data_IF_822625130138
#
_entry.id   IF_822625130138
#
_cell.length_a   1.000
_cell.length_b   1.000
_cell.length_c   1.000
_cell.angle_alpha   90.00
_cell.angle_beta   90.00
_cell.angle_gamma   90.00
#
_symmetry.space_group_name_H-M   'P 1'
#
loop_
_entity.id
_entity.type
_entity.pdbx_description
1 polymer ?
#
# COMPACT_ATOMS: atom_id res chain seq x y z
N UNK A 1 13.72 -14.94 -4.06
CA UNK A 1 14.63 -13.68 -3.78
C UNK A 1 15.40 -14.68 -2.76
N UNK A 2 16.18 -15.07 -1.66
CA UNK A 2 16.76 -14.54 -0.30
C UNK A 2 16.92 -13.17 -0.53
N UNK A 3 15.85 -12.67 0.82
CA UNK A 3 15.73 -11.41 1.56
C UNK A 3 16.97 -12.10 2.10
N UNK A 4 17.92 -10.92 1.88
CA UNK A 4 19.59 -10.43 2.47
C UNK A 4 19.35 -9.80 3.52
N UNK A 5 18.17 -8.77 3.83
CA UNK A 5 18.00 -8.25 4.74
C UNK A 5 17.44 -9.32 6.05
N UNK A 6 16.74 -10.14 5.47
CA UNK A 6 16.25 -11.34 6.65
C UNK A 6 16.69 -12.01 6.89
N UNK A 7 17.86 -12.74 6.36
CA UNK A 7 19.56 -13.38 6.42
C UNK A 7 20.19 -12.17 7.67
N UNK A 8 20.61 -11.64 7.39
CA UNK A 8 21.10 -10.34 8.36
C UNK A 8 20.60 -10.06 9.50
N UNK A 9 19.23 -10.16 9.75
CA UNK A 9 18.61 -10.00 11.00
C UNK A 9 18.54 -11.70 11.61
N UNK A 10 18.47 -12.54 11.04
CA UNK A 10 18.39 -14.09 11.77
C UNK A 10 19.45 -14.19 12.17
N UNK A 11 20.64 -14.26 11.28
CA UNK A 11 21.82 -14.11 11.96
C UNK A 11 22.37 -13.31 13.09
N UNK A 12 22.38 -12.12 12.83
CA UNK A 12 22.11 -11.33 14.66
C UNK A 12 21.51 -11.24 15.53
N UNK A 13 20.58 -11.83 14.94
CA UNK A 13 19.39 -12.03 16.55
C UNK A 13 20.18 -13.72 16.75
N UNK A 14 20.63 -14.51 16.15
CA UNK A 14 21.74 -15.43 16.60
C UNK A 14 22.61 -15.02 17.33
N UNK A 15 23.44 -14.63 16.83
CA UNK A 15 24.97 -14.39 17.58
C UNK A 15 24.78 -13.40 18.71
N UNK A 16 23.49 -12.25 18.88
CA UNK A 16 23.35 -11.58 19.70
C UNK A 16 22.80 -12.39 20.85
N UNK A 17 21.69 -12.77 20.88
CA UNK A 17 21.41 -14.19 21.56
C UNK A 17 22.47 -14.89 22.50
N UNK A 18 22.95 -15.61 21.70
CA UNK A 18 24.44 -16.51 22.07
C UNK A 18 25.24 -15.50 23.23
N UNK A 19 25.63 -14.25 22.36
CA UNK A 19 26.49 -14.06 23.61
C UNK A 19 26.04 -12.70 24.60
N UNK A 20 24.97 -12.36 24.30
CA UNK A 20 23.90 -11.69 25.58
C UNK A 20 22.93 -12.91 26.51
N UNK A 21 22.56 -13.66 26.00
CA UNK A 21 21.23 -14.71 26.48
C UNK A 21 19.97 -13.92 26.25
N UNK A 22 19.74 -12.61 25.97
CA UNK A 22 18.86 -12.16 25.72
C UNK A 22 18.13 -11.50 24.40
N UNK A 23 16.94 -11.53 24.02
CA UNK A 23 16.39 -11.41 23.14
C UNK A 23 16.09 -9.74 22.99
N UNK A 24 16.62 -8.84 22.06
CA UNK A 24 16.65 -7.25 21.78
C UNK A 24 16.46 -7.23 20.60
N UNK A 25 15.52 -6.06 20.81
CA UNK A 25 14.84 -5.42 19.23
C UNK A 25 16.03 -4.49 18.47
N UNK A 26 16.96 -4.85 17.49
CA UNK A 26 17.34 -3.87 16.65
C UNK A 26 16.64 -3.50 15.60
N UNK A 27 17.75 -2.56 14.53
CA UNK A 27 17.31 -2.71 12.94
C UNK A 27 18.68 -3.04 12.24
N UNK A 28 18.01 -3.34 11.33
CA UNK A 28 19.08 -3.46 9.91
C UNK A 28 18.43 -2.67 9.24
N UNK A 29 19.53 -1.75 8.37
CA UNK A 29 18.87 -0.56 7.31
C UNK A 29 19.87 -0.04 6.28
N UNK A 30 19.27 0.38 5.19
CA UNK A 30 20.48 1.02 4.06
C UNK A 30 20.83 2.65 4.40
N UNK A 31 22.09 2.38 4.63
CA UNK A 31 22.54 4.07 4.90
C UNK A 31 22.74 5.08 3.86
N UNK A 32 22.15 6.22 4.48
CA UNK A 32 22.03 7.39 3.42
C UNK A 32 23.22 7.37 3.01
N UNK A 33 24.90 6.60 3.51
CA UNK A 33 25.79 7.04 2.80
C UNK A 33 26.86 5.81 2.54
N UNK A 34 26.90 5.81 1.17
CA UNK A 34 27.04 4.26 0.54
C UNK A 34 28.42 4.19 1.15
N UNK A 35 29.49 4.63 1.93
CA UNK A 35 30.16 4.73 2.65
C UNK A 35 30.13 3.31 3.51
N UNK A 36 29.20 3.52 3.80
CA UNK A 36 28.90 2.80 5.59
C UNK A 36 28.03 1.21 4.90
N UNK A 37 28.32 0.90 3.69
CA UNK A 37 27.83 -0.43 2.87
C UNK A 37 26.81 -0.25 2.54
N UNK A 38 26.08 -1.54 2.16
CA UNK A 38 25.00 -1.54 1.87
C UNK A 38 23.90 -1.86 2.51
N UNK A 39 24.01 -2.27 3.91
CA UNK A 39 22.93 -2.42 5.10
C UNK A 39 24.06 -2.17 5.99
N UNK A 40 23.21 -1.17 7.43
CA UNK A 40 23.99 -1.35 8.56
C UNK A 40 23.46 -1.69 9.24
N UNK A 41 23.22 -2.45 10.58
CA UNK A 41 22.69 -2.71 11.54
C UNK A 41 23.71 -1.89 13.36
N UNK A 42 22.48 -1.67 14.23
CA UNK A 42 22.39 -1.09 15.44
C UNK A 42 22.52 -2.42 16.54
N UNK A 43 22.76 -3.03 15.99
CA UNK A 43 22.32 -4.43 17.22
C UNK A 43 23.19 -4.09 18.51
N UNK A 44 24.43 -4.12 18.08
CA UNK A 44 25.23 -3.70 19.54
C UNK A 44 25.25 -2.91 20.39
N UNK A 45 24.77 -1.55 20.11
CA UNK A 45 24.41 -0.81 20.10
C UNK A 45 22.68 -0.84 20.77
N UNK A 46 21.43 -1.04 20.25
CA UNK A 46 20.74 -1.24 20.76
C UNK A 46 20.67 -2.43 22.12
N UNK A 47 21.40 -3.08 22.45
CA UNK A 47 21.79 -4.17 23.40
C UNK A 47 22.16 -3.18 24.71
N UNK A 48 22.87 -1.70 24.25
CA UNK A 48 23.47 -1.15 24.97
C UNK A 48 22.37 -0.11 25.45
N UNK A 49 21.55 0.67 24.64
CA UNK A 49 20.42 1.05 25.16
C UNK A 49 19.30 0.64 25.82
N UNK A 50 19.36 -0.76 25.87
CA UNK A 50 18.61 -1.42 26.63
C UNK A 50 19.19 -1.19 28.33
N UNK A 51 17.80 -0.40 29.24
CA UNK A 51 18.55 -0.25 30.57
C UNK A 51 19.01 -1.98 31.14
N UNK A 52 17.95 -2.93 31.25
CA UNK A 52 17.90 -4.07 31.97
C UNK A 52 19.27 -4.75 31.57
N UNK A 53 19.15 -4.71 29.93
CA UNK A 53 20.81 -5.23 29.34
C UNK A 53 21.75 -5.23 29.83
N UNK A 54 21.75 -3.42 30.26
CA UNK A 54 22.79 -2.69 30.40
C UNK A 54 23.52 -2.94 31.88
N UNK A 55 22.69 -3.34 32.73
CA UNK A 55 22.58 -3.82 34.35
C UNK A 55 23.50 -4.85 34.13
N UNK A 56 22.65 -5.97 33.60
CA UNK A 56 22.60 -7.57 33.31
C UNK A 56 24.26 -7.53 32.58
N UNK A 57 24.71 -6.43 31.92
CA UNK A 57 26.38 -6.73 31.18
C UNK A 57 27.65 -7.02 32.23
N UNK A 58 27.94 -8.28 32.38
CA UNK A 58 29.31 -8.01 33.31
C UNK A 58 30.36 -8.40 32.25
N UNK A 59 30.46 -8.55 30.92
CA UNK A 59 31.29 -9.06 30.18
C UNK A 59 31.90 -8.36 28.83
N UNK A 60 30.83 -7.78 28.49
CA UNK A 60 31.14 -6.65 27.61
C UNK A 60 31.46 -5.08 27.79
N UNK A 61 32.67 -4.62 27.11
CA UNK A 61 33.44 -3.15 27.70
C UNK A 61 32.69 -1.90 27.19
N UNK A 62 32.54 -2.22 25.47
CA UNK A 62 32.07 -1.15 24.66
C UNK A 62 30.80 -2.31 23.82
N UNK A 63 30.00 -1.01 22.93
CA UNK A 63 29.10 -1.72 22.15
C UNK A 63 30.26 -1.86 21.24
N UNK A 64 31.45 -1.43 20.97
CA UNK A 64 31.93 -1.61 19.75
C UNK A 64 32.55 -3.62 20.18
N UNK A 65 32.97 -3.67 20.92
CA UNK A 65 33.87 -4.70 21.23
C UNK A 65 32.39 -5.99 20.97
N UNK A 66 31.37 -5.61 21.73
CA UNK A 66 29.94 -6.60 21.26
C UNK A 66 30.35 -6.88 19.82
N UNK A 67 30.34 -5.34 19.07
CA UNK A 67 29.68 -5.61 17.33
C UNK A 67 31.09 -6.42 16.70
N UNK A 68 32.12 -5.79 17.23
CA UNK A 68 33.19 -7.07 16.91
C UNK A 68 33.28 -8.06 17.02
N UNK A 69 32.76 -8.66 18.02
CA UNK A 69 32.56 -10.52 18.37
C UNK A 69 31.82 -10.97 17.31
N UNK A 70 30.78 -9.89 17.25
CA UNK A 70 29.86 -10.56 16.63
C UNK A 70 29.80 -10.64 15.05
N UNK A 71 30.55 -9.68 14.56
CA UNK A 71 31.42 -9.71 13.19
C UNK A 71 32.13 -11.02 12.93
N UNK A 72 33.23 -11.25 14.04
CA UNK A 72 34.20 -12.08 14.00
C UNK A 72 33.61 -13.79 14.53
N UNK A 73 31.98 -13.68 14.76
CA UNK A 73 31.04 -15.03 14.52
C UNK A 73 30.70 -15.30 12.75
N UNK A 74 30.06 -14.54 12.44
CA UNK A 74 29.82 -14.01 11.21
C UNK A 74 30.74 -14.43 10.19
N UNK A 75 31.54 -13.94 10.19
CA UNK A 75 32.75 -14.16 9.15
C UNK A 75 32.96 -15.68 9.03
N UNK A 76 33.13 -16.53 10.01
CA UNK A 76 33.67 -17.92 9.55
C UNK A 76 32.42 -18.19 9.18
N UNK A 77 31.07 -18.09 9.00
CA UNK A 77 29.72 -18.57 8.19
C UNK A 77 30.65 -18.75 6.73
N UNK A 78 30.81 -19.28 6.11
CA UNK A 78 31.05 -19.00 4.37
C UNK A 78 29.51 -19.15 3.38
N UNK A 79 28.24 -19.92 4.56
CA UNK A 79 26.97 -19.94 3.83
C UNK A 79 26.45 -18.40 3.91
N UNK A 80 26.83 -17.61 4.98
CA UNK A 80 26.31 -16.25 4.72
C UNK A 80 27.37 -15.38 4.10
N UNK A 81 28.57 -15.55 4.25
CA UNK A 81 29.21 -14.88 3.42
C UNK A 81 29.36 -14.74 2.35
N UNK A 82 29.39 -15.96 1.65
CA UNK A 82 28.97 -16.10 -0.01
C UNK A 82 28.60 -14.83 -0.75
N UNK A 83 27.43 -14.10 -0.12
CA UNK A 83 26.74 -12.80 0.08
C UNK A 83 27.40 -11.45 0.29
N UNK A 84 28.36 -11.49 1.11
CA UNK A 84 29.25 -10.28 1.17
C UNK A 84 31.02 -10.15 1.26
N UNK A 85 31.34 -8.85 0.82
CA UNK A 85 32.33 -8.48 0.28
C UNK A 85 33.11 -8.86 1.56
N UNK A 86 32.25 -7.95 2.82
CA UNK A 86 33.37 -7.91 3.98
C UNK A 86 31.95 -7.32 5.33
N UNK A 87 31.85 -8.01 6.47
CA UNK A 87 31.74 -6.93 7.07
C UNK A 87 32.13 -6.70 8.47
N UNK A 88 31.92 -5.31 8.90
CA UNK A 88 32.75 -4.27 9.42
C UNK A 88 32.08 -4.06 11.07
N UNK A 89 32.70 -3.81 11.85
CA UNK A 89 32.24 -2.94 13.11
C UNK A 89 32.97 -1.59 12.97
N UNK A 90 32.01 -0.84 13.15
CA UNK A 90 32.27 0.41 13.31
C UNK A 90 31.98 1.27 14.46
N UNK A 91 32.95 2.32 14.91
CA UNK A 91 32.36 3.33 15.80
C UNK A 91 31.32 3.92 16.05
N UNK A 92 30.58 4.09 16.75
CA UNK A 92 30.47 3.43 18.43
C UNK A 92 29.96 2.11 18.49
N UNK A 93 29.28 1.29 17.49
CA UNK A 93 28.80 0.08 17.57
C UNK A 93 28.09 -0.47 16.34
N UNK A 94 28.22 0.24 15.57
CA UNK A 94 27.33 -0.03 14.33
C UNK A 94 28.27 -1.24 13.78
N UNK A 95 27.44 -2.12 12.91
CA UNK A 95 27.91 -3.12 12.08
C UNK A 95 27.69 -3.20 10.44
N UNK A 96 28.84 -2.67 9.90
CA UNK A 96 28.32 -2.55 7.94
C UNK A 96 28.61 -3.76 7.71
N UNK A 97 27.96 -3.82 6.34
CA UNK A 97 27.56 -5.04 5.38
C UNK A 97 27.76 -4.42 4.42
N UNK A 98 28.69 -5.37 3.73
CA UNK A 98 29.03 -4.66 2.31
C UNK A 98 28.78 -5.89 1.12
N UNK A 99 28.07 -6.12 0.32
CA UNK A 99 27.33 -7.32 -0.69
C UNK A 99 28.41 -7.61 -1.66
N UNK A 100 28.70 -8.64 -1.57
CA UNK A 100 29.41 -9.29 -3.02
C UNK A 100 29.34 -8.72 -4.42
N UNK A 101 30.21 -8.56 -5.38
CA UNK A 101 29.59 -7.85 -6.66
C UNK A 101 29.15 -9.82 -7.42
N UNK A 102 30.02 -10.40 -6.92
CA UNK A 102 29.28 -12.15 -7.51
C UNK A 102 27.78 -11.96 -7.08
N UNK A 103 27.29 -12.22 -5.73
CA UNK A 103 26.11 -11.67 -5.12
C UNK A 103 25.01 -11.14 -6.21
N UNK A 104 25.58 -9.41 -6.71
CA UNK A 104 24.87 -8.48 -7.33
C UNK A 104 24.28 -8.97 -8.44
N UNK A 105 25.77 -9.70 -9.18
CA UNK A 105 25.71 -10.06 -10.59
C UNK A 105 24.37 -11.25 -10.92
N UNK A 106 24.87 -12.11 -9.66
CA UNK A 106 23.62 -12.76 -9.24
C UNK A 106 22.00 -13.10 -9.52
N UNK A 107 21.86 -11.64 -8.28
CA UNK A 107 20.99 -11.54 -8.80
C UNK A 107 19.93 -10.80 -9.58
N UNK A 108 21.00 -9.63 -10.17
CA UNK A 108 20.45 -9.31 -11.98
C UNK A 108 20.44 -10.59 -12.97
N UNK A 109 21.17 -11.59 -12.86
CA UNK A 109 21.03 -12.68 -13.78
C UNK A 109 19.58 -13.39 -13.57
N UNK A 110 18.55 -13.26 -12.48
CA UNK A 110 17.45 -13.87 -11.70
C UNK A 110 16.47 -13.03 -12.59
N UNK A 111 16.60 -11.85 -12.79
CA UNK A 111 15.51 -10.79 -12.99
C UNK A 111 16.08 -10.54 -14.92
N UNK A 112 16.93 -10.69 -15.06
CA UNK A 112 17.34 -10.42 -16.90
C UNK A 112 16.84 -11.79 -17.66
N UNK A 113 16.42 -13.28 -17.32
CA UNK A 113 15.44 -13.84 -18.08
C UNK A 113 14.04 -13.54 -17.94
N UNK A 114 13.51 -12.70 -16.81
CA UNK A 114 11.70 -12.68 -16.93
C UNK A 114 11.89 -10.87 -17.31
N UNK A 115 10.64 -10.90 -17.62
CA UNK A 115 10.23 -9.39 -17.68
C UNK A 115 10.23 -9.26 -15.63
N UNK A 116 10.01 -8.20 -15.54
CA UNK A 116 10.14 -7.34 -13.89
C UNK A 116 8.53 -8.26 -13.38
N UNK A 117 7.57 -8.23 -14.05
CA UNK A 117 6.10 -8.37 -13.59
C UNK A 117 6.10 -10.05 -12.90
N UNK A 118 6.34 -10.73 -13.99
CA UNK A 118 6.82 -12.02 -13.67
C UNK A 118 8.01 -12.55 -13.04
N UNK A 119 8.48 -11.52 -12.41
CA UNK A 119 10.10 -11.82 -11.61
C UNK A 119 9.15 -11.52 -10.45
N UNK A 120 8.47 -10.67 -9.80
CA UNK A 120 7.41 -10.19 -8.78
C UNK A 120 6.77 -11.01 -8.82
N UNK A 121 5.36 -11.39 -9.30
CA UNK A 121 4.48 -12.81 -9.41
C UNK A 121 5.29 -13.80 -8.55
N UNK A 122 5.99 -14.39 -9.48
CA UNK A 122 6.77 -15.68 -8.91
C UNK A 122 7.50 -15.18 -7.33
N UNK A 123 8.21 -14.48 -7.29
CA UNK A 123 8.97 -13.83 -6.16
C UNK A 123 8.74 -13.17 -4.71
N UNK A 124 7.57 -12.52 -5.03
CA UNK A 124 6.95 -11.63 -3.57
C UNK A 124 5.43 -12.30 -3.62
N UNK A 125 4.95 -13.29 -2.14
CA UNK A 125 4.01 -13.98 -2.37
C UNK A 125 3.48 -13.86 -0.73
N UNK A 126 3.77 -12.88 -0.11
CA UNK A 126 3.35 -12.10 0.91
C UNK A 126 1.90 -12.18 1.04
N UNK A 127 1.31 -11.95 -0.12
CA UNK A 127 -0.32 -12.24 -0.17
C UNK A 127 -0.98 -13.33 -0.48
N UNK A 128 -0.51 -14.17 -0.82
CA UNK A 128 -0.59 -15.59 -1.67
C UNK A 128 -2.28 -16.51 -1.08
N UNK A 129 -3.16 -16.69 -1.44
CA UNK A 129 -4.23 -17.39 -1.01
C UNK A 129 -5.07 -16.37 -0.13
N UNK A 130 -4.56 -15.25 -0.22
CA UNK A 130 -5.34 -14.40 0.71
C UNK A 130 -6.54 -13.78 -0.15
N UNK A 131 -7.42 -13.40 0.21
CA UNK A 131 -8.82 -12.49 -0.78
C UNK A 131 -9.04 -11.45 0.12
N UNK A 132 -8.46 -10.48 -0.72
CA UNK A 132 -8.28 -8.69 -0.20
C UNK A 132 -9.52 -7.91 -1.51
N UNK A 133 -10.10 -7.50 -0.89
CA UNK A 133 -11.19 -6.06 -1.41
C UNK A 133 -10.59 -4.94 -1.07
N UNK A 134 -10.85 -4.28 -2.48
CA UNK A 134 -10.31 -2.73 -2.57
C UNK A 134 -11.76 -2.21 -2.56
N UNK A 135 -12.13 -1.22 -2.33
CA UNK A 135 -13.16 -0.15 -2.55
C UNK A 135 -12.81 1.26 -3.18
N UNK A 136 -13.20 1.81 -3.72
CA UNK A 136 -12.65 2.83 -4.46
C UNK A 136 -13.45 3.83 -5.58
N UNK A 137 -13.09 5.06 -5.51
CA UNK A 137 -14.09 5.41 -6.52
C UNK A 137 -15.23 6.00 -6.23
N UNK A 138 -16.12 5.48 -5.50
CA UNK A 138 -17.53 5.13 -5.08
C UNK A 138 -18.29 6.49 -5.32
N UNK A 139 -18.74 7.12 -6.52
CA UNK A 139 -18.90 7.86 -7.21
C UNK A 139 -20.15 7.62 -6.81
N UNK A 140 -21.08 9.06 -6.75
CA UNK A 140 -22.86 9.25 -6.51
C UNK A 140 -23.04 9.23 -8.21
N UNK A 141 -24.30 8.33 -8.02
CA UNK A 141 -24.88 8.53 -9.57
C UNK A 141 -25.42 9.70 -9.96
N UNK A 142 -25.63 9.67 -11.04
CA UNK A 142 -26.10 11.31 -11.58
C UNK A 142 -25.41 12.38 -11.68
N UNK A 143 -23.68 12.28 -11.00
CA UNK A 143 -22.97 13.46 -10.98
C UNK A 143 -22.32 13.29 -12.10
N UNK A 144 -21.13 14.23 -13.21
CA UNK A 144 -19.80 13.56 -14.15
C UNK A 144 -19.04 13.44 -13.10
N UNK A 145 -18.15 12.35 -13.50
CA UNK A 145 -16.83 12.31 -13.01
C UNK A 145 -15.91 13.85 -13.01
N UNK A 146 -14.84 13.88 -11.76
CA UNK A 146 -13.80 15.26 -12.00
C UNK A 146 -12.65 14.23 -11.43
N UNK A 147 -12.02 15.23 -11.58
CA UNK A 147 -10.50 15.19 -11.10
C UNK A 147 -10.26 14.43 -9.67
N UNK A 148 -11.46 14.51 -8.62
CA UNK A 148 -11.27 14.09 -7.29
C UNK A 148 -11.11 12.79 -7.46
N UNK A 149 -12.43 12.13 -8.42
CA UNK A 149 -13.22 10.79 -8.63
C UNK A 149 -11.40 10.30 -8.96
N UNK A 150 -10.89 10.83 -10.66
CA UNK A 150 -9.74 10.44 -10.72
C UNK A 150 -8.73 10.17 -9.46
N UNK A 151 -8.55 10.47 -8.54
CA UNK A 151 -7.15 10.42 -8.09
C UNK A 151 -7.86 9.18 -7.20
N UNK A 152 -8.93 8.66 -6.63
CA UNK A 152 -9.58 7.55 -6.17
C UNK A 152 -9.07 6.61 -6.71
N UNK A 153 -9.76 6.55 -8.02
CA UNK A 153 -9.83 5.66 -9.57
C UNK A 153 -8.46 5.69 -9.39
N UNK A 154 -7.31 6.16 -9.61
CA UNK A 154 -5.86 6.12 -9.74
C UNK A 154 -5.30 5.10 -8.31
N UNK A 155 -5.52 5.46 -7.40
CA UNK A 155 -4.99 5.34 -5.93
C UNK A 155 -5.31 3.96 -5.64
N UNK A 156 -6.61 3.12 -6.05
CA UNK A 156 -7.50 2.20 -5.93
C UNK A 156 -7.03 1.10 -6.85
N UNK A 157 -6.78 1.45 -7.94
CA UNK A 157 -6.63 0.19 -9.05
C UNK A 157 -4.73 0.27 -8.94
N UNK A 158 -4.00 1.20 -8.52
CA UNK A 158 -2.86 0.79 -8.51
C UNK A 158 -2.60 0.07 -6.97
N UNK A 159 -3.22 0.43 -5.99
CA UNK A 159 -3.09 -0.48 -4.46
C UNK A 159 -3.62 -2.15 -5.00
N UNK A 160 -4.81 -2.12 -5.87
CA UNK A 160 -5.25 -3.49 -6.34
C UNK A 160 -4.43 -4.34 -7.02
N UNK A 161 -3.16 -3.22 -7.82
CA UNK A 161 -1.91 -4.11 -8.89
C UNK A 161 -1.20 -4.58 -7.87
N UNK A 162 -0.44 -3.90 -7.31
CA UNK A 162 0.58 -3.99 -6.21
C UNK A 162 -0.02 -5.39 -5.22
N UNK A 163 -0.77 -5.40 -4.91
CA UNK A 163 -2.00 -6.74 -3.89
C UNK A 163 -1.72 -8.28 -4.54
N UNK A 164 -2.25 -7.77 -5.85
CA UNK A 164 -2.29 -8.68 -6.70
C UNK A 164 -0.61 -9.51 -7.20
N UNK A 165 0.41 -8.22 -7.58
CA UNK A 165 1.29 -8.66 -7.56
C UNK A 165 2.00 -9.28 -6.89
N UNK A 166 1.74 -9.29 -5.68
CA UNK A 166 1.91 -9.91 -4.24
C UNK A 166 1.49 -11.20 -4.24
N UNK A 167 0.63 -11.86 -5.15
CA UNK A 167 -0.42 -13.10 -4.63
C UNK A 167 -1.92 -12.96 -4.36
N UNK A 168 -2.14 -11.50 -4.04
CA UNK A 168 -3.44 -12.15 -3.41
C UNK A 168 -4.22 -11.90 -4.53
N UNK A 169 -5.97 -12.40 -4.20
CA UNK A 169 -6.93 -12.54 -4.80
C UNK A 169 -7.49 -11.30 -4.72
N UNK A 170 -7.65 -10.29 -5.63
CA UNK A 170 -8.31 -8.48 -5.40
C UNK A 170 -9.32 -9.01 -6.18
N UNK A 171 -10.25 -8.54 -4.82
CA UNK A 171 -11.71 -7.91 -5.85
C UNK A 171 -12.00 -6.32 -5.46
N UNK A 172 -11.54 -5.80 -6.83
CA UNK A 172 -12.45 -4.20 -7.45
C UNK A 172 -14.17 -4.16 -7.00
N UNK A 173 -14.44 -3.36 -5.89
CA UNK A 173 -15.64 -2.44 -5.44
C UNK A 173 -15.38 -1.49 -5.14
N UNK A 174 -16.90 -0.95 -5.46
CA UNK A 174 -17.40 0.42 -5.27
C UNK A 174 -18.67 -0.07 -5.36
N UNK A 175 -18.82 1.43 -4.07
CA UNK A 175 -20.09 1.53 -3.51
C UNK A 175 -20.50 2.54 -4.34
N UNK A 176 -22.01 2.21 -5.08
CA UNK A 176 -22.26 3.57 -5.86
C UNK A 176 -23.87 4.20 -4.56
N UNK A 177 -24.05 5.29 -4.37
CA UNK A 177 -25.05 5.85 -4.00
C UNK A 177 -26.42 5.59 -4.70
N UNK A 178 -27.06 4.92 -5.02
CA UNK A 178 -28.46 5.18 -5.52
C UNK A 178 -29.57 5.20 -5.48
N UNK A 179 -29.04 5.38 -3.90
CA UNK A 179 -29.97 6.48 -2.86
C UNK A 179 -29.77 7.55 -2.12
N UNK A 180 -30.84 8.34 -2.06
CA UNK A 180 -30.79 9.73 -1.54
C UNK A 180 -31.11 10.89 -2.15
N UNK A 181 -30.79 12.25 -1.76
CA UNK A 181 -31.36 13.68 -2.26
C UNK A 181 -31.23 14.04 -3.69
N UNK A 182 -29.69 13.64 -4.01
CA UNK A 182 -29.47 13.92 -5.17
C UNK A 182 -29.81 12.53 -6.35
N UNK A 183 -30.50 11.29 -6.06
CA UNK A 183 -31.77 10.94 -6.78
C UNK A 183 -32.90 11.57 -6.97
N UNK A 184 -33.28 11.60 -6.11
CA UNK A 184 -34.56 12.26 -6.01
C UNK A 184 -35.00 13.87 -6.54
N UNK A 185 -33.93 14.69 -6.88
CA UNK A 185 -33.64 15.96 -6.90
C UNK A 185 -33.02 15.63 -8.83
N UNK A 186 -32.57 14.54 -9.38
CA UNK A 186 -32.62 14.17 -10.96
C UNK A 186 -33.61 13.59 -11.51
N UNK A 187 -34.18 12.56 -10.68
CA UNK A 187 -35.68 12.24 -11.20
C UNK A 187 -37.08 13.15 -11.53
N UNK A 188 -36.66 14.29 -10.23
CA UNK A 188 -37.52 15.21 -10.77
C UNK A 188 -37.70 16.48 -11.94
N UNK A 189 -36.64 16.23 -12.02
CA UNK A 189 -36.05 17.21 -13.36
C UNK A 189 -36.54 16.48 -14.17
N UNK A 190 -36.43 15.21 -14.25
CA UNK A 190 -36.60 14.13 -15.65
C UNK A 190 -38.42 14.64 -15.41
N UNK A 191 -38.79 14.03 -14.67
CA UNK A 191 -40.35 13.78 -14.38
C UNK A 191 -40.90 15.43 -14.91
N UNK A 192 -40.33 16.58 -14.47
CA UNK A 192 -40.91 17.80 -14.91
C UNK A 192 -40.83 18.49 -15.94
N UNK A 193 -39.60 17.63 -16.58
CA UNK A 193 -39.18 18.61 -18.46
C UNK A 193 -40.02 17.62 -19.23
N UNK A 194 -41.06 18.36 -19.52
CA UNK A 194 -42.20 17.33 -20.82
C UNK A 194 -41.21 17.12 -21.93
N UNK A 195 -39.98 17.69 -22.23
CA UNK A 195 -38.92 17.85 -23.33
C UNK A 195 -38.43 17.13 -23.04
N UNK A 196 -37.62 16.26 -21.99
CA UNK A 196 -37.13 15.12 -21.82
C UNK A 196 -37.74 13.77 -21.48
N UNK A 197 -38.91 13.76 -21.64
CA UNK A 197 -39.62 12.64 -21.44
C UNK A 197 -39.62 12.49 -23.06
N UNK A 198 -39.30 12.94 -24.32
CA UNK A 198 -39.66 12.76 -24.76
C UNK A 198 -37.81 12.31 -25.72
N UNK A 199 -37.07 12.61 -24.81
CA UNK A 199 -35.38 12.25 -24.87
C UNK A 199 -35.21 11.19 -24.54
N UNK A 200 -35.92 10.62 -23.14
CA UNK A 200 -36.01 9.57 -22.49
C UNK A 200 -35.95 7.98 -23.43
N UNK A 201 -36.70 7.90 -24.65
CA UNK A 201 -37.38 7.07 -25.38
C UNK A 201 -35.89 6.56 -26.68
N UNK A 202 -34.54 7.82 -26.29
CA UNK A 202 -33.36 7.66 -27.53
C UNK A 202 -32.33 7.55 -26.58
N UNK A 203 -32.51 7.55 -25.25
CA UNK A 203 -31.33 7.62 -24.13
C UNK A 203 -30.32 6.42 -24.15
N UNK A 204 -31.12 5.45 -24.47
CA UNK A 204 -30.02 4.24 -24.37
C UNK A 204 -29.23 3.86 -26.04
N UNK A 205 -29.70 4.70 -26.94
CA UNK A 205 -29.30 4.68 -27.75
C UNK A 205 -28.02 5.63 -27.98
N UNK A 206 -27.81 6.61 -27.40
CA UNK A 206 -26.88 7.52 -27.26
C UNK A 206 -25.38 6.64 -26.11
N UNK A 207 -24.52 7.62 -26.70
CA UNK A 207 -23.27 7.09 -26.10
C UNK A 207 -23.13 7.21 -24.19
N UNK A 208 -22.04 6.72 -23.70
CA UNK A 208 -22.11 6.93 -22.24
C UNK A 208 -22.12 8.72 -21.94
N UNK A 209 -20.82 9.09 -22.46
CA UNK A 209 -21.03 10.75 -22.27
C UNK A 209 -21.94 11.46 -22.36
N UNK A 210 -23.23 11.38 -23.47
CA UNK A 210 -23.94 12.21 -23.80
C UNK A 210 -24.77 11.63 -22.73
N UNK A 211 -25.30 10.43 -22.15
CA UNK A 211 -26.13 9.96 -21.10
C UNK A 211 -25.70 10.95 -19.61
N UNK A 212 -24.21 10.20 -18.99
CA UNK A 212 -23.62 11.54 -18.26
C UNK A 212 -24.18 13.02 -18.39
N UNK A 213 -23.83 13.30 -19.61
CA UNK A 213 -24.09 14.87 -19.56
C UNK A 213 -25.74 15.25 -18.94
N UNK A 214 -26.16 14.26 -20.06
CA UNK A 214 -27.81 14.69 -19.80
C UNK A 214 -28.39 14.12 -18.09
N UNK A 215 -27.68 13.12 -17.21
CA UNK A 215 -27.93 12.79 -15.79
C UNK A 215 -27.89 14.05 -15.14
N UNK A 216 -26.35 15.01 -15.68
CA UNK A 216 -25.21 15.94 -14.61
C UNK A 216 -26.57 16.97 -14.97
N UNK A 217 -27.11 17.66 -16.19
CA UNK A 217 -28.05 18.29 -16.25
C UNK A 217 -29.35 18.43 -15.14
N UNK A 218 -30.09 16.99 -15.18
CA UNK A 218 -30.97 16.62 -14.86
C UNK A 218 -30.90 16.89 -13.15
N UNK A 219 -29.58 16.49 -12.66
CA UNK A 219 -29.10 16.95 -11.07
C UNK A 219 -29.22 18.53 -10.85
N UNK A 220 -28.34 19.30 -11.98
CA UNK A 220 -28.22 20.70 -11.27
C UNK A 220 -30.02 21.69 -11.74
N UNK A 221 -30.42 21.38 -12.27
CA UNK A 221 -31.75 21.67 -12.38
C UNK A 221 -32.38 21.28 -11.29
N UNK A 222 -32.55 19.78 -10.87
CA UNK A 222 -33.53 19.89 -9.68
C UNK A 222 -32.64 20.15 -8.46
N UNK A 223 -31.23 19.80 -8.41
CA UNK A 223 -30.81 21.10 -7.37
C UNK A 223 -31.28 22.46 -7.40
N UNK A 224 -31.48 22.99 -8.14
CA UNK A 224 -31.78 23.92 -8.27
C UNK A 224 -32.95 24.61 -7.88
N UNK A 225 -34.24 24.16 -8.23
CA UNK A 225 -36.12 23.83 -8.24
C UNK A 225 -35.70 23.80 -6.60
N UNK A 226 -34.91 22.63 -5.98
CA UNK A 226 -35.19 22.25 -4.90
C UNK A 226 -34.68 23.55 -3.59
N UNK A 227 -34.16 24.56 -3.93
CA UNK A 227 -33.72 25.72 -3.17
C UNK A 227 -34.43 26.45 -3.52
N UNK A 228 -34.91 26.77 -4.77
CA UNK A 228 -35.86 27.76 -4.98
C UNK A 228 -37.27 27.89 -5.28
N UNK A 229 -37.70 26.54 -5.00
CA UNK A 229 -39.73 26.34 -4.97
C UNK A 229 -39.67 25.53 -3.42
N UNK A 230 -40.44 26.00 -2.66
CA UNK A 230 -40.99 25.21 -2.01
C UNK A 230 -41.95 24.06 -2.16
N UNK A 231 -42.29 24.43 -3.35
CA UNK A 231 -43.48 22.81 -3.84
C UNK A 231 -42.42 22.34 -4.11
N UNK A 232 -41.27 22.44 -5.32
CA UNK A 232 -40.58 21.20 -5.92
C UNK A 232 -39.58 21.07 -4.32
N UNK A 233 -39.70 21.55 -3.50
CA UNK A 233 -38.70 20.89 -2.50
C UNK A 233 -39.48 19.81 -2.23
N UNK A 234 -41.00 20.07 -1.58
CA UNK A 234 -42.17 19.07 -0.76
C UNK A 234 -42.49 17.73 -1.91
N UNK A 235 -42.28 18.24 -3.44
CA UNK A 235 -41.86 16.84 -4.22
C UNK A 235 -41.00 16.32 -4.30
N UNK A 236 -39.57 16.72 -4.40
CA UNK A 236 -38.50 16.21 -4.31
C UNK A 236 -38.42 15.55 -2.75
N UNK A 237 -38.43 15.52 -1.82
CA UNK A 237 -38.39 15.11 -0.11
C UNK A 237 -39.54 13.88 -0.58
N UNK A 238 -40.87 13.65 -0.87
CA UNK A 238 -41.66 12.57 -1.35
C UNK A 238 -40.94 11.67 -1.99
N UNK A 239 -40.25 11.86 -3.13
CA UNK A 239 -40.17 11.70 -3.67
C UNK A 239 -38.30 10.73 -3.32
N UNK A 240 -38.14 11.41 -2.40
CA UNK A 240 -36.74 10.68 -1.85
C UNK A 240 -37.25 9.88 -0.96
N UNK A 241 -38.32 10.34 0.15
CA UNK A 241 -38.89 8.94 0.44
C UNK A 241 -39.12 7.57 -0.05
N UNK A 242 -39.89 7.76 -0.81
CA UNK A 242 -40.44 6.75 -1.96
C UNK A 242 -39.36 5.76 -2.20
N UNK A 243 -37.96 6.47 -2.63
CA UNK A 243 -36.86 6.35 -3.45
C UNK A 243 -36.18 5.24 -1.91
N UNK A 244 -36.68 5.84 -0.40
CA UNK A 244 -35.72 4.55 0.42
C UNK A 244 -37.17 3.72 0.83
N UNK A 245 -37.94 3.78 0.54
CA UNK A 245 -39.45 2.72 0.76
C UNK A 245 -39.55 1.78 -0.38
N UNK A 246 -38.71 2.26 -1.38
CA UNK A 246 -38.58 1.35 -2.67
C UNK A 246 -40.17 0.86 -3.24
N UNK A 247 -41.20 1.63 -3.40
CA UNK A 247 -42.32 2.39 -3.70
C UNK A 247 -42.38 3.13 -5.26
#
# INVERSE_FOLDING_TARGET
>A
MTDVKAEIISILRQSLAEFTKEEINFLVEEPENENFGDYFSNAALAFWANKESRIKNQKWKSPLELAQKIVNSIIHDSKFMIHFDRVEAVKPGFINFYLSQEYLIAQLSLVSGKTLLRYVHETERSFAGRRIMVEFTDPNPFKEFHIGHLYSNTVGESVSRLLEAMGANVKRANYQGDVGMHIAKSLYAIFQISNLKSQISNLEKKSAKERAEFLGQCYATGAKDYEDSEKAKREIEQLNKKIYDKD
#
